data_IF_636048040963
#
_entry.id   IF_636048040963
#
_cell.length_a   1.000
_cell.length_b   1.000
_cell.length_c   1.000
_cell.angle_alpha   90.00
_cell.angle_beta   90.00
_cell.angle_gamma   90.00
#
_symmetry.space_group_name_H-M   'P 1'
#
loop_
_entity.id
_entity.type
_entity.pdbx_description
1 polymer ?
#
# COMPACT_ATOMS: atom_id res chain seq x y z
N UNK A 1 17.17 -20.56 -8.32
CA UNK A 1 15.93 -20.56 -7.51
C UNK A 1 15.65 -19.71 -7.05
N UNK A 2 14.88 -18.53 -6.94
CA UNK A 2 14.19 -17.11 -6.57
C UNK A 2 13.66 -18.29 -5.26
N UNK A 3 13.80 -17.63 -4.42
CA UNK A 3 12.79 -18.01 -2.83
C UNK A 3 12.02 -16.62 -3.23
N UNK A 4 10.79 -17.42 -4.08
CA UNK A 4 9.29 -16.40 -3.95
C UNK A 4 9.26 -16.66 -2.07
N UNK A 5 9.74 -15.64 -1.54
CA UNK A 5 8.59 -15.67 -0.29
C UNK A 5 7.49 -15.47 -0.28
N UNK A 6 6.88 -16.36 -0.01
CA UNK A 6 5.29 -16.61 -0.17
C UNK A 6 4.67 -15.59 1.23
N UNK A 7 5.02 -14.31 1.29
CA UNK A 7 4.99 -13.63 1.95
C UNK A 7 3.46 -12.81 1.93
N UNK A 8 2.23 -13.57 2.13
CA UNK A 8 0.90 -13.27 1.44
C UNK A 8 0.56 -12.51 2.82
N UNK A 9 -0.03 -11.11 2.79
CA UNK A 9 -0.41 -10.29 4.26
C UNK A 9 -1.12 -11.59 4.90
N UNK A 10 -0.85 -11.19 6.24
CA UNK A 10 -1.30 -11.70 7.72
C UNK A 10 -0.96 -11.09 8.58
N UNK A 11 -2.26 -11.64 9.15
CA UNK A 11 -2.27 -10.23 10.48
C UNK A 11 -2.45 -11.32 12.04
N UNK A 12 -1.77 -11.27 13.06
CA UNK A 12 -2.44 -11.90 14.33
C UNK A 12 -3.19 -11.47 15.00
N UNK A 13 -3.95 -12.10 15.15
CA UNK A 13 -5.27 -11.41 16.05
C UNK A 13 -5.39 -12.16 17.93
N UNK A 14 -5.33 -11.77 18.59
CA UNK A 14 -4.86 -11.92 20.13
C UNK A 14 -6.54 -12.06 20.29
N UNK A 15 -6.89 -12.73 21.59
CA UNK A 15 -7.82 -12.57 22.21
C UNK A 15 -7.86 -11.68 23.17
N UNK A 16 -8.60 -10.32 24.02
CA UNK A 16 -8.09 -9.44 24.69
C UNK A 16 -8.64 -10.18 26.30
N UNK A 17 -9.67 -10.80 26.38
CA UNK A 17 -10.06 -11.28 27.67
C UNK A 17 -8.82 -12.17 27.87
N UNK A 18 -8.20 -12.64 26.80
CA UNK A 18 -6.97 -13.58 27.80
C UNK A 18 -5.77 -12.94 27.98
N UNK A 19 -5.81 -12.41 27.28
CA UNK A 19 -4.51 -11.50 27.00
C UNK A 19 -4.45 -10.87 28.41
N UNK A 20 -5.71 -9.73 28.63
CA UNK A 20 -5.84 -9.13 30.11
C UNK A 20 -5.34 -9.97 31.32
N UNK A 21 -5.85 -11.21 31.10
CA UNK A 21 -5.69 -12.43 31.88
C UNK A 21 -4.38 -13.05 32.01
N UNK A 22 -3.01 -12.42 31.56
CA UNK A 22 -1.89 -13.34 31.51
C UNK A 22 -1.57 -14.36 30.28
N UNK A 23 -2.79 -14.92 29.65
CA UNK A 23 -2.72 -15.91 28.76
C UNK A 23 -2.53 -15.11 27.12
N UNK A 24 -1.79 -15.88 26.21
CA UNK A 24 -1.31 -15.77 25.04
C UNK A 24 -2.18 -16.79 24.70
N UNK A 25 -3.29 -16.23 24.03
CA UNK A 25 -4.25 -16.68 23.11
C UNK A 25 -4.48 -15.97 22.09
N UNK A 26 -4.39 -16.40 20.85
CA UNK A 26 -4.98 -15.54 19.49
C UNK A 26 -4.57 -16.97 18.57
N UNK A 27 -4.52 -16.24 16.91
CA UNK A 27 -4.30 -16.69 15.70
C UNK A 27 -3.65 -15.91 14.27
N UNK A 28 -2.50 -16.46 13.93
CA UNK A 28 -2.62 -15.90 12.94
C UNK A 28 -3.58 -16.25 11.86
N UNK A 29 -3.97 -15.18 10.39
CA UNK A 29 -5.06 -15.40 10.19
C UNK A 29 -4.96 -14.61 8.37
N UNK A 30 -4.84 -15.46 7.33
CA UNK A 30 -4.46 -14.88 6.06
C UNK A 30 -5.35 -13.69 5.95
N UNK A 31 -5.06 -12.32 5.55
CA UNK A 31 -5.51 -11.53 5.26
C UNK A 31 -6.02 -11.12 3.96
N UNK A 32 -5.59 -12.28 2.42
CA UNK A 32 -5.48 -12.01 1.33
C UNK A 32 -7.07 -13.33 1.33
N UNK A 33 -8.31 -12.82 2.08
CA UNK A 33 -9.06 -13.49 1.70
C UNK A 33 -10.32 -12.75 1.79
N UNK A 34 -11.94 -13.07 1.54
CA UNK A 34 -12.94 -12.13 2.73
C UNK A 34 -12.95 -11.61 3.77
N UNK A 35 -13.69 -10.68 4.08
CA UNK A 35 -13.46 -10.24 5.30
C UNK A 35 -14.29 -11.06 6.19
N UNK A 36 -15.62 -11.76 5.77
CA UNK A 36 -16.89 -12.62 6.44
C UNK A 36 -15.97 -13.68 6.95
N UNK A 37 -15.21 -14.23 6.08
CA UNK A 37 -14.04 -15.61 6.27
C UNK A 37 -12.84 -15.03 8.12
N UNK A 38 -12.35 -14.01 6.97
CA UNK A 38 -11.46 -13.45 8.44
C UNK A 38 -12.31 -13.31 9.63
N UNK A 39 -13.76 -12.52 10.17
CA UNK A 39 -14.38 -12.51 10.73
C UNK A 39 -14.26 -14.38 11.29
N UNK A 40 -15.10 -14.98 10.86
CA UNK A 40 -15.31 -16.42 10.95
C UNK A 40 -13.81 -16.97 11.68
N UNK A 41 -13.17 -16.76 11.43
CA UNK A 41 -11.73 -17.37 11.82
C UNK A 41 -11.31 -16.70 13.22
N UNK A 42 -11.58 -15.20 13.07
CA UNK A 42 -11.78 -14.61 14.48
C UNK A 42 -12.75 -15.39 15.33
N UNK A 43 -13.86 -15.60 14.87
CA UNK A 43 -14.89 -15.98 15.93
C UNK A 43 -14.54 -17.47 16.65
N UNK A 44 -13.89 -18.36 15.58
CA UNK A 44 -13.41 -19.87 15.89
C UNK A 44 -12.56 -19.25 16.60
N UNK A 45 -11.40 -18.44 16.81
CA UNK A 45 -10.53 -18.43 17.88
C UNK A 45 -11.04 -18.02 19.10
N UNK A 46 -11.92 -16.84 19.75
CA UNK A 46 -12.07 -16.47 20.48
C UNK A 46 -13.06 -17.57 21.07
N UNK A 47 -13.83 -18.73 20.44
CA UNK A 47 -14.69 -20.09 20.93
C UNK A 47 -13.83 -20.18 21.38
N UNK A 48 -12.51 -20.75 21.01
CA UNK A 48 -11.74 -21.41 21.80
C UNK A 48 -10.37 -20.81 23.29
N UNK A 49 -11.18 -19.54 23.66
CA UNK A 49 -10.66 -18.77 24.34
C UNK A 49 -10.38 -19.84 25.56
N UNK A 50 -9.52 -19.67 26.83
CA UNK A 50 -9.33 -20.11 28.05
C UNK A 50 -10.13 -19.31 28.73
N UNK A 51 -10.66 -18.19 28.44
CA UNK A 51 -11.59 -16.99 29.12
C UNK A 51 -13.32 -17.29 28.38
N UNK A 52 -14.48 -17.64 29.45
CA UNK A 52 -15.56 -17.92 28.56
C UNK A 52 -16.37 -16.30 28.82
N UNK A 53 -16.60 -16.47 27.40
CA UNK A 53 -17.74 -15.22 26.43
C UNK A 53 -16.60 -14.42 26.45
N UNK A 54 -15.53 -14.76 26.09
CA UNK A 54 -14.57 -14.10 25.46
C UNK A 54 -15.08 -13.52 24.23
N UNK A 55 -15.45 -11.80 23.94
CA UNK A 55 -16.01 -11.41 22.58
C UNK A 55 -14.82 -10.40 21.87
N UNK A 56 -13.94 -9.52 22.32
CA UNK A 56 -13.29 -9.09 22.08
C UNK A 56 -11.69 -9.37 21.50
N UNK A 57 -11.36 -8.88 20.75
CA UNK A 57 -9.77 -8.95 19.78
C UNK A 57 -9.39 -7.97 19.84
N UNK A 58 -8.10 -8.14 19.09
CA UNK A 58 -7.09 -6.78 18.78
C UNK A 58 -5.86 -7.62 17.41
N UNK A 59 -5.68 -6.81 16.86
CA UNK A 59 -4.41 -7.05 16.01
C UNK A 59 -3.10 -6.88 16.70
N UNK A 60 -2.61 -7.49 16.98
CA UNK A 60 -1.02 -7.62 18.19
C UNK A 60 0.30 -7.40 16.79
N UNK A 61 -0.08 -8.38 15.68
CA UNK A 61 1.16 -8.51 14.71
C UNK A 61 0.84 -8.12 13.16
N UNK A 62 1.37 -8.26 12.32
CA UNK A 62 0.90 -8.25 10.83
C UNK A 62 2.50 -8.16 9.97
N UNK A 63 2.25 -9.28 8.75
CA UNK A 63 3.22 -9.47 8.17
C UNK A 63 2.74 -9.21 6.58
N UNK A 64 3.50 -9.23 5.32
CA UNK A 64 3.05 -9.31 4.15
C UNK A 64 2.60 -7.85 3.75
N UNK A 65 2.32 -6.68 4.41
CA UNK A 65 1.83 -5.59 3.94
C UNK A 65 2.97 -4.72 3.64
N UNK A 66 4.58 -5.03 3.13
CA UNK A 66 4.90 -4.14 2.63
C UNK A 66 5.81 -3.01 3.29
N UNK A 67 5.39 -2.96 4.33
CA UNK A 67 5.62 -1.68 4.98
C UNK A 67 4.86 -0.74 5.54
N UNK A 68 3.55 -1.27 5.42
CA UNK A 68 2.18 -0.57 5.81
C UNK A 68 2.21 -0.79 6.64
N UNK A 69 1.75 0.51 7.60
CA UNK A 69 1.27 0.29 9.32
C UNK A 69 -0.55 -0.53 9.41
N UNK A 70 -0.74 -1.53 9.90
CA UNK A 70 -2.05 -1.68 10.03
C UNK A 70 -2.27 -1.27 11.59
N UNK A 71 -3.48 -0.46 11.75
CA UNK A 71 -3.90 -0.63 13.01
C UNK A 71 -4.34 -1.78 14.30
N UNK A 72 -3.72 -1.60 15.43
CA UNK A 72 -4.27 -2.42 16.11
C UNK A 72 -5.75 -2.84 16.49
N UNK A 73 -6.25 -2.01 16.01
CA UNK A 73 -8.01 -1.80 16.25
C UNK A 73 -8.52 -1.68 14.55
N UNK A 74 -7.86 -2.02 13.74
CA UNK A 74 -7.91 -1.84 12.01
C UNK A 74 -9.52 -2.54 11.70
N UNK A 75 -10.31 -1.93 10.85
CA UNK A 75 -11.72 -2.59 10.41
C UNK A 75 -11.39 -3.45 9.56
N UNK A 76 -11.49 -5.33 9.69
CA UNK A 76 -12.00 -5.92 9.00
C UNK A 76 -11.66 -5.92 7.34
N UNK A 77 -12.87 -4.94 6.87
CA UNK A 77 -12.70 -5.02 5.57
C UNK A 77 -11.53 -4.15 5.24
N UNK A 78 -11.27 -3.05 5.87
CA UNK A 78 -10.24 -2.32 5.44
C UNK A 78 -8.87 -3.01 5.50
N UNK A 79 -8.34 -3.57 6.47
CA UNK A 79 -7.67 -4.87 6.51
C UNK A 79 -7.71 -5.86 5.06
N UNK A 80 -8.40 -6.62 4.77
CA UNK A 80 -9.22 -7.63 3.41
C UNK A 80 -8.96 -6.57 2.36
N UNK A 81 -9.07 -5.01 2.25
CA UNK A 81 -9.14 -4.43 0.87
C UNK A 81 -7.22 -4.32 0.69
N UNK A 82 -6.97 -3.87 1.53
CA UNK A 82 -5.70 -3.57 2.07
C UNK A 82 -4.25 -4.74 1.42
N UNK A 83 -5.03 -6.04 1.26
CA UNK A 83 -4.32 -7.30 1.56
C UNK A 83 -4.47 -7.52 0.14
N UNK A 84 -5.79 -6.99 -0.45
CA UNK A 84 -6.46 -7.31 -1.78
C UNK A 84 -5.36 -6.51 -2.85
N UNK A 85 -5.32 -5.43 -2.49
CA UNK A 85 -4.58 -4.03 -3.00
C UNK A 85 -2.87 -4.73 -3.16
N UNK A 86 -2.47 -4.72 -2.41
CA UNK A 86 -0.93 -5.39 -2.04
C UNK A 86 -0.78 -6.53 -2.97
N UNK A 87 -1.91 -7.62 -2.99
CA UNK A 87 -1.64 -8.29 -3.94
C UNK A 87 -1.66 -8.71 -5.36
N UNK A 88 -2.65 -7.96 -5.37
CA UNK A 88 -2.94 -7.55 -7.17
C UNK A 88 -1.39 -5.96 -7.63
N UNK A 89 -0.88 -5.58 -6.89
CA UNK A 89 -0.16 -4.36 -7.33
C UNK A 89 0.95 -4.30 -6.86
N UNK A 90 1.39 -5.49 -5.84
CA UNK A 90 2.94 -5.38 -5.31
C UNK A 90 3.47 -4.16 -4.62
N UNK A 91 4.51 -4.12 -4.89
CA UNK A 91 5.26 -2.81 -4.33
C UNK A 91 4.98 -1.38 -4.56
N UNK A 92 3.95 -1.05 -5.52
CA UNK A 92 3.49 -0.05 -6.04
C UNK A 92 2.06 0.14 -5.32
N UNK A 93 1.45 -0.75 -5.05
CA UNK A 93 0.04 -0.73 -4.27
C UNK A 93 0.23 -0.69 -2.63
N UNK A 94 1.55 -1.17 -1.64
CA UNK A 94 2.42 -0.75 -1.13
C UNK A 94 2.57 0.39 -0.93
N UNK A 95 3.55 1.07 -1.72
CA UNK A 95 3.93 2.23 -1.92
C UNK A 95 2.75 3.58 -1.89
N UNK A 96 1.88 2.89 -2.99
CA UNK A 96 0.87 4.47 -2.44
C UNK A 96 -0.22 4.04 -1.45
N UNK A 97 -0.33 2.68 -0.49
CA UNK A 97 -1.11 2.91 0.81
C UNK A 97 -0.04 3.48 1.94
N UNK A 98 1.11 3.76 1.97
CA UNK A 98 2.24 4.45 2.47
C UNK A 98 2.33 5.82 2.19
N UNK A 99 2.15 6.35 1.13
CA UNK A 99 2.13 7.67 0.97
C UNK A 99 0.80 8.23 1.30
N UNK A 100 0.02 7.35 1.49
CA UNK A 100 -1.78 8.24 1.94
C UNK A 100 -2.06 7.32 3.55
N UNK A 101 -1.04 6.67 3.92
CA UNK A 101 -1.57 6.74 5.48
C UNK A 101 -2.19 5.90 5.63
N UNK A 102 -2.28 4.49 4.85
CA UNK A 102 -3.34 3.65 4.61
C UNK A 102 -4.44 3.99 4.70
N UNK A 103 -4.68 5.30 3.88
CA UNK A 103 -6.17 5.29 3.01
C UNK A 103 -6.37 4.38 2.14
N UNK A 104 -6.75 3.43 1.52
CA UNK A 104 -7.19 2.75 0.72
C UNK A 104 -8.19 3.18 -0.23
N UNK A 105 -8.83 3.65 -0.13
CA UNK A 105 -9.94 5.08 -0.22
C UNK A 105 -8.41 5.79 -1.75
N UNK A 106 -8.32 6.33 -1.00
CA UNK A 106 -7.32 7.12 -1.59
C UNK A 106 -6.12 7.03 -3.01
N UNK A 107 -5.71 5.71 -2.06
CA UNK A 107 -4.91 4.55 -2.88
C UNK A 107 -5.24 4.35 -4.05
N UNK A 108 -6.24 3.44 -4.13
CA UNK A 108 -7.19 2.85 -5.49
C UNK A 108 -7.71 4.36 -6.36
N UNK A 109 -7.93 5.03 -5.77
CA UNK A 109 -8.63 6.43 -6.65
C UNK A 109 -7.44 6.85 -7.35
N UNK A 110 -6.09 6.81 -6.50
CA UNK A 110 -4.58 7.47 -6.99
C UNK A 110 -4.47 6.98 -8.29
N UNK A 111 -4.61 5.38 -8.18
CA UNK A 111 -4.11 4.20 -9.11
C UNK A 111 -4.85 4.43 -10.29
N UNK A 112 -5.76 4.64 -9.92
CA UNK A 112 -6.69 4.84 -11.41
C UNK A 112 -6.93 6.08 -11.98
N UNK A 113 -6.86 7.20 -11.46
CA UNK A 113 -7.71 8.13 -12.18
C UNK A 113 -6.00 9.44 -11.86
N UNK A 114 -4.97 8.85 -11.24
CA UNK A 114 -3.70 10.14 -11.33
C UNK A 114 -2.69 9.20 -11.90
N UNK A 115 -2.52 8.10 -12.20
CA UNK A 115 -1.38 7.09 -12.75
C UNK A 115 -1.03 7.60 -14.11
N UNK A 116 0.10 8.20 -14.33
CA UNK A 116 0.30 8.28 -15.88
C UNK A 116 1.42 7.19 -16.23
N UNK A 117 1.93 6.55 -15.52
CA UNK A 117 3.30 4.98 -15.87
C UNK A 117 4.17 5.01 -15.27
N UNK A 118 5.09 4.13 -15.52
CA UNK A 118 6.66 3.62 -15.16
C UNK A 118 7.14 4.60 -16.21
N UNK A 119 8.43 5.16 -15.68
CA UNK A 119 9.62 5.85 -16.58
C UNK A 119 10.83 5.20 -15.67
N UNK A 120 12.05 5.80 -16.08
CA UNK A 120 13.27 5.53 -15.27
C UNK A 120 13.56 6.43 -14.17
N UNK A 121 13.14 7.73 -14.12
CA UNK A 121 12.60 8.89 -13.90
C UNK A 121 11.82 9.99 -13.92
N UNK A 122 11.35 10.58 -13.01
CA UNK A 122 9.84 12.02 -13.56
C UNK A 122 10.64 13.14 -14.64
N UNK A 123 12.08 13.14 -14.77
CA UNK A 123 12.76 14.20 -15.80
C UNK A 123 12.20 13.11 -16.98
N UNK A 124 12.26 11.61 -17.51
CA UNK A 124 11.45 11.38 -18.67
C UNK A 124 10.01 11.45 -18.78
N UNK A 125 9.45 11.61 -18.09
CA UNK A 125 7.87 11.93 -17.99
C UNK A 125 7.90 13.39 -18.68
N UNK A 126 8.46 14.34 -17.82
CA UNK A 126 8.68 15.66 -17.85
C UNK A 126 8.76 16.21 -19.58
N UNK A 127 9.67 15.31 -20.08
CA UNK A 127 10.08 15.35 -21.43
C UNK A 127 9.50 15.14 -22.41
N UNK A 128 8.75 14.08 -22.55
CA UNK A 128 7.85 13.26 -22.87
C UNK A 128 5.89 14.30 -23.04
N UNK A 129 5.44 14.59 -21.64
CA UNK A 129 4.71 15.49 -21.84
C UNK A 129 4.60 17.15 -22.11
N UNK A 130 5.78 17.26 -22.21
CA UNK A 130 6.04 18.63 -23.10
C UNK A 130 6.17 18.42 -24.21
N UNK A 131 7.12 17.85 -24.82
CA UNK A 131 7.05 17.62 -26.18
C UNK A 131 6.31 16.97 -26.69
N UNK A 132 4.80 16.37 -26.11
CA UNK A 132 4.09 16.02 -26.44
C UNK A 132 2.56 17.08 -26.82
N UNK A 133 2.84 18.43 -25.50
CA UNK A 133 2.05 19.36 -25.47
C UNK A 133 2.72 20.73 -26.06
N UNK A 134 3.71 20.71 -26.27
CA UNK A 134 4.17 22.25 -26.71
C UNK A 134 5.27 22.00 -27.94
N UNK A 135 5.18 22.66 -29.27
CA UNK A 135 5.97 22.19 -29.94
C UNK A 135 7.19 22.96 -29.90
N UNK A 136 8.22 22.35 -29.98
CA UNK A 136 9.39 23.31 -29.31
C UNK A 136 10.58 23.25 -30.41
N UNK A 137 11.22 24.34 -30.67
CA UNK A 137 12.20 24.89 -32.17
C UNK A 137 13.51 23.66 -31.64
N UNK A 138 14.02 22.82 -32.81
CA UNK A 138 15.08 21.90 -32.71
C UNK A 138 16.16 23.33 -31.94
N UNK A 139 16.34 24.46 -32.44
CA UNK A 139 17.87 25.19 -31.90
C UNK A 139 17.37 25.93 -30.12
N UNK A 140 16.41 25.42 -29.87
CA UNK A 140 15.79 25.11 -28.02
C UNK A 140 16.28 23.94 -28.08
N UNK A 141 15.90 22.52 -28.02
CA UNK A 141 16.05 21.07 -27.61
C UNK A 141 16.88 20.84 -26.61
N UNK A 142 18.07 21.46 -26.89
CA UNK A 142 19.20 20.62 -26.34
C UNK A 142 19.37 21.84 -24.76
N UNK A 143 18.52 22.94 -24.81
CA UNK A 143 18.78 24.43 -23.82
C UNK A 143 18.11 23.49 -22.91
N UNK A 144 17.06 23.05 -22.97
CA UNK A 144 16.05 22.90 -21.81
C UNK A 144 16.48 21.90 -20.91
N UNK A 145 16.94 22.30 -19.43
CA UNK A 145 16.67 21.86 -17.94
C UNK A 145 15.25 20.90 -18.04
N UNK A 146 15.48 19.59 -18.35
CA UNK A 146 14.62 18.61 -17.69
C UNK A 146 14.78 17.87 -16.49
N UNK A 147 15.75 18.00 -15.87
CA UNK A 147 15.71 17.50 -14.37
C UNK A 147 15.58 18.96 -13.86
N UNK A 148 15.96 20.35 -13.92
CA UNK A 148 15.10 20.99 -13.39
C UNK A 148 13.67 21.45 -13.39
N UNK A 149 13.38 21.00 -14.27
CA UNK A 149 11.62 21.12 -15.02
C UNK A 149 11.08 19.99 -14.05
N UNK A 150 11.46 18.72 -13.61
CA UNK A 150 11.43 17.89 -12.71
C UNK A 150 11.04 18.07 -11.32
N UNK A 151 12.29 18.75 -10.97
CA UNK A 151 12.21 19.10 -9.40
C UNK A 151 11.61 20.12 -8.84
N UNK A 152 10.98 21.39 -10.21
CA UNK A 152 9.97 22.13 -9.83
C UNK A 152 8.27 21.73 -9.81
N UNK A 153 8.22 20.75 -10.62
CA UNK A 153 6.52 20.05 -10.66
C UNK A 153 6.55 19.23 -9.87
N UNK A 154 7.22 18.33 -9.18
CA UNK A 154 7.54 17.76 -7.85
C UNK A 154 7.23 19.23 -6.12
N UNK A 155 8.56 20.06 -6.62
CA UNK A 155 8.02 20.69 -5.52
C UNK A 155 6.90 21.85 -5.39
N UNK A 156 6.40 21.84 -6.74
CA UNK A 156 4.88 23.03 -6.66
C UNK A 156 4.11 21.56 -6.63
N UNK A 157 3.99 20.40 -5.81
CA UNK A 157 2.84 19.53 -5.89
C UNK A 157 2.27 18.87 -7.09
N UNK A 158 2.73 19.24 -7.84
CA UNK A 158 2.02 18.42 -9.04
C UNK A 158 2.01 17.15 -9.86
N UNK A 159 2.82 16.81 -9.47
CA UNK A 159 3.20 15.33 -9.36
C UNK A 159 4.22 14.63 -8.56
N UNK A 160 3.72 13.54 -7.95
CA UNK A 160 4.76 12.61 -6.67
C UNK A 160 5.16 11.23 -7.56
N UNK A 161 5.81 10.70 -7.10
CA UNK A 161 6.20 9.05 -7.83
C UNK A 161 6.42 8.77 -6.92
N UNK A 162 6.42 7.22 -7.63
CA UNK A 162 7.20 5.57 -6.13
C UNK A 162 8.08 5.37 -7.07
N UNK A 163 8.88 4.77 -6.56
CA UNK A 163 10.26 3.86 -7.03
C UNK A 163 9.99 2.74 -6.07
N UNK A 164 9.42 1.46 -7.24
CA UNK A 164 9.77 0.46 -6.49
C UNK A 164 10.52 -0.42 -6.67
N UNK A 165 11.71 -0.16 -7.58
CA UNK A 165 12.81 -0.34 -7.56
C UNK A 165 14.21 0.42 -8.45
N UNK A 166 15.23 0.11 -8.66
CA UNK A 166 16.15 0.85 -9.56
C UNK A 166 15.31 1.27 -10.63
N UNK A 167 15.41 2.55 -11.03
CA UNK A 167 14.88 2.77 -12.22
C UNK A 167 14.13 2.69 -12.97
N UNK A 168 12.61 1.94 -11.57
CA UNK A 168 11.34 1.40 -11.85
C UNK A 168 10.44 3.11 -11.03
N UNK A 169 10.08 4.47 -11.61
CA UNK A 169 9.95 4.93 -11.07
C UNK A 169 8.05 5.36 -11.67
N UNK A 170 7.02 5.09 -10.57
CA UNK A 170 5.63 5.19 -11.14
C UNK A 170 5.25 6.62 -10.59
N UNK A 171 4.70 7.52 -11.71
CA UNK A 171 4.42 8.67 -11.85
C UNK A 171 3.04 8.95 -11.42
N UNK A 172 2.65 10.03 -10.42
CA UNK A 172 1.67 10.35 -10.37
C UNK A 172 1.23 11.46 -10.15
N UNK A 173 -0.20 12.68 -10.93
CA UNK A 173 -0.77 13.61 -10.65
C UNK A 173 -0.86 14.14 -9.13
N UNK A 174 -0.80 14.90 -8.58
CA UNK A 174 -1.64 15.50 -7.45
C UNK A 174 -2.70 16.12 -7.97
N UNK A 175 -3.70 15.71 -7.50
CA UNK A 175 -5.35 16.37 -7.28
C UNK A 175 -5.61 17.22 -6.40
#
# INVERSE_FOLDING_TARGET
MTNVSNNNPRIYVACLAAYNNGYLHGAWIDADQDADEIRNEIAAMLARSPIKKAEEYAIHDYEGFEGVNISEYAEIDTVARMAAFIEEHGALGAGLLEQFGGDIDQAEFTLQDCYHGQFTKLTEYMEELTTESVTIPDALRYYIDWDAMARDAEMAGEFFTIETAYGEVHVFSNR
#
